data_IF_527327956970
#
_entry.id   IF_527327956970
#
_cell.length_a   1.000
_cell.length_b   1.000
_cell.length_c   1.000
_cell.angle_alpha   90.00
_cell.angle_beta   90.00
_cell.angle_gamma   90.00
#
_symmetry.space_group_name_H-M   'P 1'
#
loop_
_entity.id
_entity.type
_entity.pdbx_description
1 polymer ?
#
# COMPACT_ATOMS: atom_id res chain seq x y z
N UNK A 1 8.20 -2.50 1.58
CA UNK A 1 9.05 -2.23 0.16
C UNK A 1 10.90 -1.56 0.95
N UNK A 2 11.04 -0.90 1.72
CA UNK A 2 12.19 -0.37 2.28
C UNK A 2 13.01 -1.33 3.00
N UNK A 3 12.58 -2.33 3.52
CA UNK A 3 13.12 -3.45 3.55
C UNK A 3 14.19 -4.28 2.86
N UNK A 4 13.71 -3.90 1.59
CA UNK A 4 14.25 -4.73 0.07
C UNK A 4 15.84 -4.03 -0.22
N UNK A 5 16.06 -2.83 0.27
CA UNK A 5 16.87 -1.88 -0.05
C UNK A 5 18.36 -2.38 0.16
N UNK A 6 19.10 -3.30 0.92
CA UNK A 6 20.12 -3.60 1.17
C UNK A 6 19.85 -5.81 0.80
N UNK A 7 19.04 -5.70 -0.11
CA UNK A 7 19.11 -7.16 -0.84
C UNK A 7 19.63 -7.49 -2.14
N UNK A 8 18.49 -6.13 -2.67
CA UNK A 8 18.85 -6.36 -4.43
C UNK A 8 19.99 -4.92 -4.54
N UNK A 9 20.69 -5.32 -5.60
CA UNK A 9 21.79 -4.48 -6.18
C UNK A 9 20.99 -3.28 -6.82
N UNK A 10 20.89 -4.18 -8.39
CA UNK A 10 19.74 -3.11 -9.01
C UNK A 10 18.77 -3.76 -9.55
N UNK A 11 17.88 -2.86 -9.45
CA UNK A 11 15.96 -2.71 -9.25
C UNK A 11 15.68 -2.19 -10.37
N UNK A 12 14.54 -2.62 -10.98
CA UNK A 12 13.25 -1.57 -11.75
C UNK A 12 12.15 -1.42 -10.69
N UNK A 13 11.71 -0.07 -10.65
CA UNK A 13 11.41 0.64 -9.89
C UNK A 13 9.69 1.25 -11.27
N UNK A 14 8.87 0.59 -10.93
CA UNK A 14 7.86 1.29 -11.57
C UNK A 14 6.77 1.91 -11.22
N UNK A 15 6.07 2.76 -11.81
CA UNK A 15 4.61 3.65 -12.02
C UNK A 15 5.54 4.90 -11.11
N UNK A 16 3.89 5.77 -10.74
CA UNK A 16 4.65 6.91 -10.46
C UNK A 16 4.57 7.83 -11.43
N UNK A 17 4.61 9.45 -11.15
CA UNK A 17 4.20 10.55 -12.18
C UNK A 17 5.74 10.63 -11.96
N UNK A 18 6.68 10.92 -13.41
CA UNK A 18 7.63 11.10 -13.44
C UNK A 18 9.01 10.01 -12.43
N UNK A 19 9.59 10.88 -11.98
CA UNK A 19 11.21 10.14 -11.55
C UNK A 19 10.35 10.01 -9.92
N UNK A 20 9.38 10.42 -9.15
CA UNK A 20 8.88 10.37 -7.88
C UNK A 20 9.50 8.70 -7.22
N UNK A 21 8.87 7.64 -8.06
CA UNK A 21 9.10 6.51 -7.24
C UNK A 21 10.42 5.69 -7.51
N UNK A 22 11.34 6.77 -8.45
CA UNK A 22 12.84 6.41 -8.28
C UNK A 22 13.51 7.42 -7.40
N UNK A 23 12.84 8.31 -6.63
CA UNK A 23 13.31 9.13 -5.50
C UNK A 23 13.15 8.82 -4.44
N UNK A 24 11.72 7.78 -4.10
CA UNK A 24 11.68 7.27 -3.33
C UNK A 24 12.57 5.91 -2.96
N UNK A 25 12.44 5.61 -4.11
CA UNK A 25 13.37 4.21 -4.11
C UNK A 25 14.62 4.52 -3.72
N UNK A 26 15.42 5.55 -3.91
CA UNK A 26 16.76 5.90 -3.43
C UNK A 26 16.67 6.74 -2.34
N UNK A 27 15.73 7.22 -1.37
CA UNK A 27 15.52 7.78 -0.36
C UNK A 27 15.21 6.51 0.52
N UNK A 28 14.89 5.05 0.16
CA UNK A 28 14.91 4.18 0.88
C UNK A 28 16.27 3.50 1.20
N UNK A 29 17.14 3.43 0.01
CA UNK A 29 18.36 2.98 0.39
C UNK A 29 19.25 2.20 -0.65
N UNK A 30 17.77 1.91 -2.23
CA UNK A 30 18.21 1.40 -3.13
C UNK A 30 19.10 2.11 -4.25
N UNK A 31 20.17 1.46 -4.12
CA UNK A 31 21.69 1.74 -4.76
C UNK A 31 21.49 1.96 -6.42
N UNK A 32 21.00 1.41 -7.21
CA UNK A 32 20.84 0.90 -8.81
C UNK A 32 18.87 1.07 -8.65
N UNK A 33 18.70 2.26 -8.78
CA UNK A 33 17.21 2.31 -9.68
C UNK A 33 17.28 2.71 -10.86
N UNK A 34 16.80 1.37 -11.67
CA UNK A 34 16.43 1.34 -13.17
C UNK A 34 14.49 2.09 -13.26
N UNK A 35 13.86 2.82 -14.22
CA UNK A 35 12.60 2.91 -14.43
C UNK A 35 12.60 2.32 -15.94
N UNK A 36 11.01 2.37 -16.00
CA UNK A 36 10.38 1.76 -17.53
C UNK A 36 11.79 2.93 -18.65
N UNK A 37 11.42 4.35 -18.04
CA UNK A 37 11.76 5.50 -19.23
C UNK A 37 12.97 5.12 -19.72
N UNK A 38 14.22 4.44 -18.52
CA UNK A 38 15.03 4.37 -19.02
C UNK A 38 15.95 3.34 -20.12
N UNK A 39 14.78 1.90 -19.59
CA UNK A 39 14.87 1.14 -20.66
C UNK A 39 15.03 1.69 -22.22
N UNK A 40 13.26 1.92 -22.22
CA UNK A 40 12.51 2.91 -23.88
C UNK A 40 13.29 4.12 -24.13
N UNK A 41 14.66 4.92 -23.17
CA UNK A 41 15.21 5.32 -23.62
C UNK A 41 16.67 5.12 -24.37
N UNK A 42 16.97 3.70 -24.10
CA UNK A 42 17.89 2.72 -24.51
C UNK A 42 17.61 2.02 -25.71
N UNK A 43 16.18 1.56 -25.72
CA UNK A 43 15.76 1.02 -26.73
C UNK A 43 14.36 0.95 -27.36
N UNK A 44 14.05 2.24 -28.23
CA UNK A 44 12.77 2.69 -27.94
C UNK A 44 12.12 1.20 -28.80
N UNK A 45 12.44 0.11 -29.26
CA UNK A 45 11.83 -0.84 -30.07
C UNK A 45 10.81 -2.03 -28.47
N UNK A 46 11.62 -1.49 -27.17
CA UNK A 46 11.20 -2.13 -26.00
C UNK A 46 9.64 -1.73 -26.52
N UNK A 47 8.74 -0.54 -26.46
CA UNK A 47 7.59 -0.02 -26.10
C UNK A 47 6.99 0.62 -27.49
N UNK A 48 6.84 -0.32 -28.47
CA UNK A 48 6.43 0.42 -30.14
C UNK A 48 5.59 0.99 -30.02
N UNK A 49 4.38 1.15 -29.24
CA UNK A 49 3.13 1.67 -29.26
C UNK A 49 3.58 3.09 -28.84
N UNK A 50 5.01 3.48 -28.37
CA UNK A 50 4.81 4.82 -27.32
C UNK A 50 6.67 5.74 -27.63
N UNK A 51 6.13 7.25 -27.99
CA UNK A 51 7.35 7.70 -27.86
C UNK A 51 7.54 8.26 -26.37
N UNK A 52 8.40 8.39 -25.94
CA UNK A 52 8.77 9.30 -24.75
C UNK A 52 8.92 10.90 -24.86
N UNK A 53 8.12 11.75 -24.56
CA UNK A 53 8.47 12.95 -24.46
C UNK A 53 9.64 13.58 -23.97
N UNK A 54 9.68 14.70 -24.51
CA UNK A 54 11.07 15.38 -23.99
C UNK A 54 11.21 15.53 -22.07
N UNK A 55 10.28 16.23 -21.65
CA UNK A 55 10.59 15.59 -20.48
C UNK A 55 10.72 14.33 -19.65
N UNK A 56 10.39 13.18 -19.99
CA UNK A 56 10.94 11.79 -19.82
C UNK A 56 12.48 11.01 -20.24
N UNK A 57 12.42 11.83 -21.62
CA UNK A 57 14.23 11.41 -22.02
C UNK A 57 15.01 12.26 -21.26
N UNK A 58 14.04 13.56 -20.74
CA UNK A 58 14.99 14.39 -20.14
C UNK A 58 15.98 13.85 -18.57
N UNK A 59 14.58 13.23 -18.09
CA UNK A 59 14.62 12.22 -16.52
C UNK A 59 14.99 11.19 -16.87
N UNK A 60 14.71 10.56 -17.38
CA UNK A 60 15.53 9.22 -18.13
C UNK A 60 16.85 9.10 -18.01
N UNK A 61 17.77 8.33 -16.98
CA UNK A 61 18.94 7.44 -16.87
C UNK A 61 19.58 7.06 -18.75
N UNK A 62 20.71 7.42 -18.86
CA UNK A 62 21.34 6.56 -20.16
C UNK A 62 21.86 5.39 -19.27
N UNK A 63 21.50 4.45 -19.83
CA UNK A 63 21.43 3.09 -19.75
C UNK A 63 22.70 2.28 -20.27
N UNK A 64 23.10 3.49 -21.69
CA UNK A 64 23.91 2.62 -22.31
C UNK A 64 25.67 3.67 -22.16
N UNK A 65 25.37 4.71 -21.45
CA UNK A 65 26.49 5.82 -20.71
C UNK A 65 27.44 4.95 -19.81
N UNK A 66 26.94 3.73 -19.54
CA UNK A 66 27.38 3.15 -18.41
C UNK A 66 28.77 1.94 -19.15
N UNK A 67 28.78 2.24 -20.45
CA UNK A 67 30.41 1.55 -21.28
C UNK A 67 29.42 0.15 -21.68
N UNK A 68 28.49 -0.36 -21.90
CA UNK A 68 27.71 -1.84 -22.31
C UNK A 68 26.55 -1.65 -23.08
N UNK A 69 26.55 -3.07 -23.26
CA UNK A 69 25.03 -3.33 -24.06
C UNK A 69 23.59 -3.59 -22.83
N UNK A 70 22.36 -2.87 -23.11
CA UNK A 70 21.59 -4.09 -22.25
C UNK A 70 21.61 -4.99 -21.73
N UNK A 71 21.91 -5.79 -22.40
CA UNK A 71 22.12 -7.36 -21.98
C UNK A 71 23.49 -7.33 -20.97
N UNK A 72 24.11 -6.32 -21.06
CA UNK A 72 25.03 -6.58 -19.52
C UNK A 72 24.64 -5.63 -18.43
N UNK A 73 22.80 -5.37 -18.31
CA UNK A 73 22.38 -5.15 -17.05
C UNK A 73 21.47 -6.21 -16.58
N UNK A 74 21.67 -6.47 -14.81
CA UNK A 74 21.03 -7.36 -14.49
C UNK A 74 19.80 -6.89 -13.39
N UNK A 75 19.09 -7.02 -13.87
CA UNK A 75 17.31 -6.61 -12.70
C UNK A 75 17.27 -7.69 -11.55
N UNK A 76 17.33 -7.53 -10.59
CA UNK A 76 17.77 -8.37 -9.34
C UNK A 76 16.23 -8.31 -9.49
N UNK A 77 15.37 -7.16 -9.12
CA UNK A 77 14.11 -7.73 -8.51
C UNK A 77 13.71 -6.55 -9.59
N UNK A 78 11.88 -6.73 -9.76
CA UNK A 78 11.09 -6.05 -10.02
C UNK A 78 10.22 -5.09 -8.74
N UNK A 79 9.85 -3.86 -8.69
CA UNK A 79 9.25 -2.96 -7.54
C UNK A 79 8.53 -1.76 -8.56
N UNK A 80 6.87 -2.41 -8.20
CA UNK A 80 5.90 -1.74 -8.36
C UNK A 80 5.38 -0.94 -7.38
N UNK A 81 5.74 0.33 -7.12
CA UNK A 81 5.66 1.15 -6.01
C UNK A 81 4.69 1.88 -6.02
N UNK A 82 3.92 2.38 -7.22
CA UNK A 82 2.38 3.20 -7.47
C UNK A 82 1.86 2.40 -8.65
N UNK A 83 0.61 2.98 -8.98
CA UNK A 83 0.33 2.62 -10.21
C UNK A 83 0.84 3.07 -11.13
N UNK A 84 1.12 2.34 -12.43
CA UNK A 84 1.49 2.56 -13.76
C UNK A 84 0.66 3.89 -14.15
N UNK A 85 0.95 4.82 -15.32
CA UNK A 85 0.69 5.76 -15.74
C UNK A 85 0.40 5.80 -17.51
N UNK A 86 0.85 4.05 -18.09
CA UNK A 86 1.45 3.53 -19.11
C UNK A 86 0.95 2.14 -19.13
N UNK A 87 0.26 1.46 -19.16
CA UNK A 87 0.33 0.09 -18.68
C UNK A 87 0.95 -0.90 -19.60
N UNK A 88 0.52 -0.52 -20.94
CA UNK A 88 1.20 -1.55 -22.67
C UNK A 88 2.48 -1.28 -22.13
N UNK A 89 3.36 -0.27 -22.09
CA UNK A 89 5.03 -0.02 -21.85
C UNK A 89 5.50 -0.87 -20.73
N UNK A 90 4.65 -0.28 -18.96
CA UNK A 90 5.03 -1.30 -18.10
C UNK A 90 5.08 -2.61 -18.32
N UNK A 91 3.93 -2.94 -18.56
CA UNK A 91 3.41 -4.58 -18.83
C UNK A 91 4.44 -5.48 -19.95
N UNK A 92 4.58 -4.27 -20.74
CA UNK A 92 6.15 -5.05 -21.95
C UNK A 92 7.38 -5.20 -20.95
N UNK A 93 7.62 -4.18 -20.66
CA UNK A 93 9.06 -4.72 -19.57
C UNK A 93 8.82 -5.40 -18.69
N UNK A 94 7.52 -5.37 -17.85
CA UNK A 94 7.64 -6.30 -16.72
C UNK A 94 7.58 -7.68 -17.32
N UNK A 95 6.93 -8.06 -18.42
CA UNK A 95 7.23 -9.56 -19.27
C UNK A 95 8.34 -10.00 -19.42
N UNK A 96 9.03 -8.89 -20.19
CA UNK A 96 10.23 -9.21 -20.95
C UNK A 96 11.03 -9.32 -19.76
N UNK A 97 11.55 -8.85 -18.97
CA UNK A 97 12.05 -8.96 -17.07
C UNK A 97 11.52 -10.98 -16.91
N UNK A 98 10.56 -10.72 -16.64
CA UNK A 98 9.99 -11.66 -15.95
C UNK A 98 10.52 -12.88 -17.22
N UNK A 99 10.77 -13.09 -17.72
CA UNK A 99 10.93 -14.00 -19.51
C UNK A 99 12.30 -14.16 -19.56
N UNK A 100 13.11 -13.21 -18.57
CA UNK A 100 14.81 -12.89 -18.99
C UNK A 100 15.43 -13.76 -18.21
N UNK A 101 16.91 -14.60 -19.04
CA UNK A 101 17.43 -15.28 -17.58
C UNK A 101 18.46 -14.59 -16.76
N UNK A 102 17.63 -14.72 -15.81
CA UNK A 102 17.93 -14.27 -14.60
C UNK A 102 18.30 -12.61 -14.15
N UNK A 103 16.98 -12.01 -14.79
CA UNK A 103 16.95 -10.52 -14.86
C UNK A 103 17.75 -9.85 -16.01
N UNK A 104 18.37 -10.70 -16.73
CA UNK A 104 19.45 -9.68 -17.58
C UNK A 104 18.45 -9.10 -18.85
N UNK A 105 18.94 -8.19 -19.16
CA UNK A 105 17.81 -7.54 -19.92
C UNK A 105 18.19 -7.82 -21.43
N UNK A 106 17.43 -8.00 -22.74
CA UNK A 106 17.48 -8.43 -23.78
C UNK A 106 17.62 -10.38 -24.01
N UNK A 107 17.42 -10.79 -23.13
CA UNK A 107 17.42 -12.33 -22.74
C UNK A 107 16.19 -12.88 -22.82
N UNK A 108 16.10 -14.31 -22.89
CA UNK A 108 14.88 -14.87 -22.88
C UNK A 108 15.64 -16.37 -21.70
N UNK A 109 14.96 -16.44 -21.07
CA UNK A 109 15.00 -17.81 -20.42
C UNK A 109 14.49 -18.91 -21.34
N UNK A 110 14.88 -20.27 -21.51
CA UNK A 110 14.39 -21.14 -22.00
C UNK A 110 13.07 -22.09 -21.51
N UNK A 111 12.68 -21.59 -19.99
CA UNK A 111 11.73 -22.70 -19.23
C UNK A 111 10.92 -21.03 -18.27
N UNK A 112 11.34 -20.09 -18.63
CA UNK A 112 10.72 -18.31 -18.14
C UNK A 112 10.14 -18.85 -16.49
N UNK A 113 11.70 -19.29 -16.27
CA UNK A 113 11.19 -19.69 -14.57
C UNK A 113 12.43 -18.85 -14.12
N UNK A 114 13.53 -18.35 -14.62
CA UNK A 114 14.52 -17.33 -14.06
C UNK A 114 14.48 -15.93 -14.01
N UNK A 115 13.41 -15.60 -14.23
CA UNK A 115 12.86 -14.07 -14.39
C UNK A 115 13.09 -13.89 -12.39
N UNK A 116 13.29 -12.32 -12.58
CA UNK A 116 13.55 -12.38 -10.43
C UNK A 116 12.11 -11.59 -10.29
N UNK A 117 12.31 -12.13 -8.99
CA UNK A 117 11.03 -11.93 -8.40
C UNK A 117 10.31 -10.49 -8.10
N UNK A 118 8.93 -9.83 -8.76
CA UNK A 118 7.94 -8.64 -8.90
C UNK A 118 7.22 -8.85 -7.88
N UNK A 119 7.39 -7.39 -7.39
CA UNK A 119 6.68 -6.81 -6.06
C UNK A 119 6.00 -5.72 -6.08
N UNK A 120 4.53 -5.90 -5.66
CA UNK A 120 3.75 -4.86 -5.61
C UNK A 120 3.35 -4.21 -4.22
N UNK A 121 3.15 -2.95 -4.10
CA UNK A 121 3.04 -2.07 -3.03
C UNK A 121 1.41 -2.28 -2.02
N UNK A 122 0.60 -2.54 -3.10
CA UNK A 122 -0.90 -2.80 -2.97
C UNK A 122 -1.31 -4.38 -3.67
N UNK A 123 -2.58 -4.36 -3.48
CA UNK A 123 -3.38 -5.80 -4.26
C UNK A 123 -4.38 -5.32 -4.65
N UNK A 124 -4.99 -4.09 -4.35
CA UNK A 124 -6.12 -3.40 -4.04
C UNK A 124 -6.52 -3.56 -6.05
N UNK A 125 -7.59 -4.28 -6.59
CA UNK A 125 -7.97 -3.88 -7.94
C UNK A 125 -8.72 -3.05 -8.25
N UNK A 126 -9.58 -2.57 -6.93
CA UNK A 126 -10.47 -1.08 -7.38
C UNK A 126 -10.29 -0.35 -5.99
N UNK A 127 -10.63 1.07 -6.53
CA UNK A 127 -10.55 1.94 -6.13
C UNK A 127 -11.03 3.18 -6.02
N UNK A 128 -11.48 3.97 -4.81
CA UNK A 128 -12.32 5.37 -5.22
C UNK A 128 -11.71 6.02 -5.17
N UNK A 129 -12.11 7.21 -6.37
CA UNK A 129 -11.40 7.84 -7.30
C UNK A 129 -12.26 9.75 -7.37
N UNK A 130 -11.67 10.49 -7.45
CA UNK A 130 -13.13 11.46 -7.61
C UNK A 130 -14.33 11.42 -8.84
N UNK A 131 -14.03 10.02 -9.34
CA UNK A 131 -15.50 9.99 -10.69
C UNK A 131 -16.43 8.47 -9.79
N UNK A 132 -17.36 9.01 -9.88
CA UNK A 132 -18.75 8.70 -9.67
C UNK A 132 -18.89 6.96 -9.51
N UNK A 133 -17.92 6.27 -10.59
CA UNK A 133 -17.30 4.64 -10.55
C UNK A 133 -15.98 4.51 -10.20
N UNK A 134 -15.74 3.46 -9.44
CA UNK A 134 -14.15 2.88 -8.91
C UNK A 134 -13.57 2.82 -10.14
N UNK A 135 -12.30 3.08 -9.72
CA UNK A 135 -10.92 2.64 -10.83
C UNK A 135 -10.03 1.56 -10.92
N UNK A 136 -9.33 1.32 -11.80
CA UNK A 136 -8.61 0.23 -11.30
C UNK A 136 -7.32 0.55 -10.92
N UNK A 137 -7.16 0.30 -10.22
CA UNK A 137 -5.64 0.43 -9.22
C UNK A 137 -4.51 -1.07 -9.30
N UNK A 138 -3.71 -1.24 -8.84
CA UNK A 138 -2.36 -1.96 -9.06
C UNK A 138 -2.70 -3.40 -9.07
N UNK A 139 -3.59 -4.05 -8.52
CA UNK A 139 -4.75 -5.13 -8.18
C UNK A 139 -4.44 -5.43 -9.33
N UNK A 140 -5.31 -4.46 -10.44
CA UNK A 140 -5.70 -4.79 -11.87
C UNK A 140 -4.97 -5.04 -12.69
N UNK A 141 -3.47 -4.71 -12.15
CA UNK A 141 -2.08 -4.35 -13.55
C UNK A 141 -1.48 -5.95 -12.91
N UNK A 142 -1.34 -6.28 -11.64
CA UNK A 142 -0.82 -7.66 -11.26
C UNK A 142 -1.41 -8.47 -11.74
N UNK A 143 -2.80 -8.36 -11.98
CA UNK A 143 -3.66 -9.55 -12.30
C UNK A 143 -3.59 -9.79 -14.18
N UNK A 144 -2.93 -8.46 -14.69
CA UNK A 144 -3.03 -8.20 -16.59
C UNK A 144 -1.28 -8.69 -16.21
N UNK A 145 -0.61 -8.48 -15.76
CA UNK A 145 0.75 -9.04 -15.84
C UNK A 145 0.81 -11.14 -15.63
N UNK A 146 0.20 -11.21 -14.50
CA UNK A 146 -0.04 -12.59 -14.28
C UNK A 146 -0.63 -13.43 -15.41
N UNK A 147 -1.57 -12.94 -15.69
CA UNK A 147 -2.79 -13.28 -16.89
C UNK A 147 -1.83 -13.75 -17.98
N UNK A 148 -1.30 -12.54 -18.98
CA UNK A 148 -0.79 -12.01 -19.89
C UNK A 148 0.83 -13.14 -19.83
N UNK A 149 1.74 -13.28 -18.63
CA UNK A 149 2.22 -14.02 -19.04
C UNK A 149 2.29 -15.24 -18.71
N UNK A 150 1.03 -16.05 -18.46
CA UNK A 150 0.71 -17.25 -18.37
C UNK A 150 0.34 -17.65 -20.32
N UNK A 151 -0.59 -16.77 -20.61
CA UNK A 151 -1.02 -16.85 -22.36
C UNK A 151 0.70 -17.11 -22.82
N UNK A 152 1.34 -15.81 -23.00
CA UNK A 152 2.46 -16.19 -24.09
C UNK A 152 3.45 -16.82 -23.15
N UNK A 153 3.81 -17.79 -22.37
CA UNK A 153 4.86 -18.42 -21.95
C UNK A 153 4.14 -20.53 -22.14
N UNK A 154 3.04 -20.09 -22.73
CA UNK A 154 2.17 -21.58 -22.86
C UNK A 154 1.44 -22.57 -21.37
N UNK A 155 1.41 -21.34 -20.91
CA UNK A 155 1.00 -21.69 -19.15
C UNK A 155 1.56 -22.09 -18.33
N UNK A 156 2.86 -21.56 -18.55
CA UNK A 156 3.74 -21.25 -16.82
C UNK A 156 3.31 -20.16 -15.98
N UNK A 157 3.26 -20.29 -14.38
CA UNK A 157 2.51 -19.45 -13.87
C UNK A 157 3.82 -18.48 -13.24
N UNK A 158 3.47 -17.00 -13.21
CA UNK A 158 4.01 -16.16 -12.60
C UNK A 158 3.86 -15.97 -11.07
N UNK A 159 4.98 -16.02 -10.03
CA UNK A 159 4.50 -16.01 -8.91
C UNK A 159 4.84 -14.75 -8.57
N UNK A 160 4.21 -13.60 -8.02
CA UNK A 160 4.13 -12.02 -7.79
C UNK A 160 4.35 -11.78 -6.19
N UNK A 161 5.10 -11.23 -5.74
CA UNK A 161 4.18 -10.75 -4.19
C UNK A 161 3.74 -9.26 -4.14
N UNK A 162 2.77 -9.43 -3.86
CA UNK A 162 1.94 -8.42 -2.91
C UNK A 162 2.30 -8.12 -1.78
N UNK A 163 2.70 -6.81 -1.57
CA UNK A 163 2.36 -6.45 0.00
C UNK A 163 0.67 -5.79 -0.18
N UNK A 164 0.94 -5.17 1.33
CA UNK A 164 -0.94 -4.46 1.99
C UNK A 164 -1.56 -5.55 2.11
N UNK A 165 -2.84 -4.61 2.49
CA UNK A 165 -4.29 -5.21 2.66
C UNK A 165 -4.81 -6.51 1.67
N UNK A 166 -5.42 -7.79 1.98
CA UNK A 166 -5.94 -8.17 3.54
C UNK A 166 -4.94 -8.27 4.32
N UNK A 167 -3.02 -8.71 3.81
CA UNK A 167 -2.50 -9.30 4.50
C UNK A 167 -1.98 -9.33 5.76
N UNK A 168 -2.21 -9.95 7.28
CA UNK A 168 -1.80 -9.68 8.50
C UNK A 168 -0.52 -9.04 8.77
N UNK A 169 -0.31 -9.45 8.09
CA UNK A 169 1.46 -8.94 7.99
C UNK A 169 1.86 -7.74 8.13
N UNK A 170 0.61 -6.71 7.29
CA UNK A 170 0.56 -5.17 7.22
C UNK A 170 0.05 -5.11 7.88
N UNK A 171 -0.69 -5.35 8.81
CA UNK A 171 -1.51 -4.95 9.69
C UNK A 171 -0.50 -5.04 11.52
N UNK A 172 0.02 -5.82 11.59
CA UNK A 172 0.99 -6.08 12.32
C UNK A 172 2.41 -5.02 12.35
N UNK A 173 3.31 -4.34 11.39
CA UNK A 173 3.63 -3.69 10.73
C UNK A 173 2.98 -2.01 11.73
N UNK A 174 1.64 -1.67 10.55
CA UNK A 174 1.04 -0.71 10.90
C UNK A 174 0.73 -0.65 12.63
N UNK A 175 0.52 -1.97 13.38
CA UNK A 175 0.03 -2.09 14.48
C UNK A 175 2.25 -1.64 15.75
N UNK A 176 2.44 -1.76 14.69
CA UNK A 176 4.15 -1.35 15.56
C UNK A 176 4.34 0.13 14.91
N UNK A 177 4.37 0.73 14.12
CA UNK A 177 4.03 1.91 13.97
C UNK A 177 3.29 2.76 14.53
N UNK A 178 2.07 2.21 15.01
CA UNK A 178 0.99 3.08 15.99
C UNK A 178 1.72 2.83 17.21
N UNK A 179 2.31 1.77 17.66
CA UNK A 179 2.95 1.95 19.34
C UNK A 179 4.32 3.22 19.10
N UNK A 180 5.32 2.97 18.23
CA UNK A 180 6.24 4.11 17.98
C UNK A 180 5.59 5.35 18.08
N UNK A 181 4.64 5.34 17.34
CA UNK A 181 4.26 7.30 16.95
C UNK A 181 3.33 7.62 18.57
N UNK A 182 2.92 6.55 19.70
CA UNK A 182 2.11 7.01 20.37
C UNK A 182 3.49 7.24 21.68
N UNK A 183 3.91 6.38 21.25
CA UNK A 183 5.42 6.63 22.64
C UNK A 183 5.94 7.73 22.25
N UNK A 184 6.60 8.67 21.01
CA UNK A 184 6.97 9.38 20.37
C UNK A 184 6.43 10.87 20.51
N UNK A 185 4.62 10.38 20.07
CA UNK A 185 3.99 11.89 20.79
C UNK A 185 3.22 11.90 22.07
N UNK A 186 3.40 10.93 22.29
CA UNK A 186 2.20 10.88 23.55
C UNK A 186 2.62 9.95 25.29
N UNK A 187 4.16 10.12 24.81
CA UNK A 187 4.63 9.66 26.24
C UNK A 187 4.65 8.47 26.67
N UNK A 188 3.63 7.50 26.09
CA UNK A 188 3.14 6.13 26.45
C UNK A 188 4.21 4.94 25.79
N UNK A 189 3.92 3.60 26.85
CA UNK A 189 5.19 2.98 26.77
C UNK A 189 4.92 2.16 25.41
N UNK A 190 6.27 2.55 24.48
CA UNK A 190 6.13 1.55 23.44
C UNK A 190 5.68 -0.20 23.50
N UNK A 191 6.11 -0.42 24.29
CA UNK A 191 5.80 -2.13 24.94
C UNK A 191 4.29 -2.08 25.03
N UNK A 192 3.64 -1.15 24.88
CA UNK A 192 1.94 -1.42 25.43
C UNK A 192 0.80 -0.92 24.07
N UNK A 193 0.54 -1.99 22.99
CA UNK A 193 -0.04 -2.00 21.94
C UNK A 193 -1.59 -1.07 22.90
N UNK A 194 -2.77 -0.45 21.84
CA UNK A 194 -3.94 -0.23 22.30
C UNK A 194 -4.66 -1.22 22.12
N UNK A 195 -5.36 -1.23 23.69
CA UNK A 195 -6.67 -1.70 23.33
C UNK A 195 -7.59 -2.63 22.49
N UNK A 196 -8.03 -1.52 21.89
CA UNK A 196 -8.84 -1.53 20.67
C UNK A 196 -8.41 -0.88 19.91
N UNK A 197 -8.20 -1.31 18.45
CA UNK A 197 -8.14 -0.68 16.97
C UNK A 197 -8.89 -0.59 16.24
N UNK A 198 -9.31 0.80 15.89
CA UNK A 198 -11.03 0.41 15.16
C UNK A 198 -10.07 0.95 13.60
N UNK A 199 -10.44 0.19 12.62
CA UNK A 199 -9.74 0.19 11.49
C UNK A 199 -11.03 0.19 10.50
N UNK A 200 -10.86 2.24 10.35
CA UNK A 200 -11.82 2.24 9.17
C UNK A 200 -11.60 1.86 7.70
N UNK A 201 -12.20 1.54 6.74
CA UNK A 201 -12.24 1.71 5.40
C UNK A 201 -13.41 1.30 4.84
N UNK A 202 -13.54 1.05 3.07
CA UNK A 202 -14.40 1.40 2.52
C UNK A 202 -14.15 0.00 1.35
N UNK A 203 -13.17 -0.65 1.46
CA UNK A 203 -13.47 -1.86 0.89
C UNK A 203 -13.44 -3.02 1.43
N UNK A 204 -14.63 -4.13 1.44
CA UNK A 204 -14.52 -5.45 2.04
C UNK A 204 -13.48 -6.49 1.92
N UNK A 205 -13.09 -6.22 0.60
CA UNK A 205 -12.29 -7.65 0.54
C UNK A 205 -10.49 -7.04 0.88
N UNK A 206 -10.48 -6.15 0.98
CA UNK A 206 -9.23 -5.44 2.21
C UNK A 206 -9.25 -4.88 3.60
N UNK A 207 -9.60 -3.93 3.49
CA UNK A 207 -9.86 -3.46 4.85
C UNK A 207 -10.45 -4.49 5.92
N UNK A 208 -11.57 -4.84 5.19
CA UNK A 208 -12.94 -5.49 6.08
C UNK A 208 -12.38 -6.90 6.60
N UNK A 209 -11.48 -7.22 5.38
CA UNK A 209 -11.29 -8.30 5.14
C UNK A 209 -9.75 -9.13 6.50
N UNK A 210 -8.88 -7.90 6.07
CA UNK A 210 -7.48 -7.60 6.75
C UNK A 210 -7.39 -7.48 8.56
N UNK A 211 -8.71 -6.43 8.65
CA UNK A 211 -9.02 -6.21 10.19
C UNK A 211 -9.28 -7.50 10.79
N UNK A 212 -10.63 -7.85 10.41
CA UNK A 212 -11.13 -9.45 10.99
C UNK A 212 -9.86 -10.63 10.77
N UNK A 213 -9.52 -10.48 10.13
CA UNK A 213 -7.97 -11.45 9.96
C UNK A 213 -6.80 -11.08 11.57
N UNK A 214 -7.20 -9.85 10.98
CA UNK A 214 -5.78 -9.86 12.69
C UNK A 214 -6.55 -9.59 13.82
N UNK A 215 -7.93 -9.37 13.98
CA UNK A 215 -8.58 -9.32 15.21
C UNK A 215 -8.53 -11.01 15.68
N UNK A 216 -8.21 -12.05 14.98
CA UNK A 216 -8.52 -13.43 14.67
C UNK A 216 -6.71 -13.87 15.85
N UNK A 217 -5.98 -12.67 15.22
CA UNK A 217 -4.80 -13.43 15.83
C UNK A 217 -4.10 -12.75 16.85
N UNK A 218 -4.83 -11.30 16.96
CA UNK A 218 -4.34 -10.52 18.20
C UNK A 218 -4.54 -10.60 19.37
N UNK A 219 -3.87 -9.75 20.01
CA UNK A 219 -4.23 -9.74 21.84
C UNK A 219 -5.52 -8.63 22.10
N UNK A 220 -5.15 -7.58 20.92
CA UNK A 220 -6.03 -6.62 20.99
C UNK A 220 -6.92 -6.90 20.30
N UNK A 221 -7.81 -6.01 20.44
CA UNK A 221 -8.88 -5.87 19.72
C UNK A 221 -8.64 -5.42 18.60
N UNK A 222 -9.41 -5.74 17.31
CA UNK A 222 -9.13 -5.03 16.35
C UNK A 222 -10.76 -5.22 15.40
N UNK A 223 -11.26 -3.58 15.44
CA UNK A 223 -12.36 -3.57 15.22
C UNK A 223 -12.94 -2.98 13.78
N UNK A 224 -13.41 -3.75 12.69
CA UNK A 224 -13.52 -3.16 11.58
C UNK A 224 -14.97 -2.34 11.39
N UNK A 225 -14.83 -1.53 10.66
CA UNK A 225 -15.87 -0.21 10.19
C UNK A 225 -15.53 -0.04 8.99
N UNK A 226 -17.30 -0.31 8.21
CA UNK A 226 -16.99 -0.41 6.92
C UNK A 226 -17.62 1.28 6.53
N UNK A 227 -17.44 1.69 5.87
CA UNK A 227 -18.11 3.61 5.89
C UNK A 227 -18.75 3.50 3.98
N UNK A 228 -19.56 3.86 3.73
CA UNK A 228 -20.62 4.14 2.40
C UNK A 228 -19.70 4.69 0.94
N UNK A 229 -18.55 5.58 1.76
CA UNK A 229 -18.34 6.80 1.00
C UNK A 229 -16.90 6.14 -0.07
N UNK A 230 -16.97 5.17 -0.53
CA UNK A 230 -15.95 4.74 -1.64
C UNK A 230 -16.53 2.91 -1.99
N UNK A 231 -15.61 2.17 -2.23
CA UNK A 231 -15.53 0.55 -2.83
C UNK A 231 -16.63 0.35 -2.76
N UNK A 232 -17.54 -0.07 -1.63
CA UNK A 232 -18.34 -0.76 -1.08
C UNK A 232 -19.82 0.20 -1.64
N UNK A 233 -20.73 -0.42 -2.31
CA UNK A 233 -22.08 0.13 -2.75
C UNK A 233 -22.86 -0.12 -1.47
N UNK A 234 -23.95 1.39 -1.05
CA UNK A 234 -25.06 0.69 -0.18
C UNK A 234 -25.36 0.16 -0.80
N UNK A 235 -26.64 -0.50 -0.02
CA UNK A 235 -27.74 -1.47 -0.06
C UNK A 235 -27.46 -3.10 -1.18
N UNK A 236 -25.62 -3.52 -0.91
CA UNK A 236 -25.19 -4.68 -1.07
C UNK A 236 -25.06 -5.30 0.19
N UNK A 237 -24.84 -7.06 -0.07
CA UNK A 237 -24.11 -7.23 1.10
C UNK A 237 -22.80 -7.61 1.19
N UNK A 238 -21.70 -6.78 2.05
CA UNK A 238 -20.15 -6.86 1.77
C UNK A 238 -19.67 -8.30 2.25
N UNK A 239 -19.03 -9.17 1.11
CA UNK A 239 -18.12 -10.14 1.12
C UNK A 239 -17.87 -10.82 2.15
N UNK A 240 -17.40 -9.20 3.25
CA UNK A 240 -16.82 -9.59 4.56
C UNK A 240 -17.68 -8.74 5.33
N UNK A 241 -18.38 -9.30 6.37
CA UNK A 241 -19.31 -8.78 7.34
C UNK A 241 -18.53 -7.81 8.01
N UNK A 242 -18.29 -6.42 8.80
CA UNK A 242 -17.26 -5.44 9.16
C UNK A 242 -18.24 -5.47 11.15
N UNK A 243 -17.47 -5.26 11.81
CA UNK A 243 -18.47 -5.35 13.31
C UNK A 243 -19.36 -3.74 13.24
N UNK A 244 -18.94 -3.25 12.22
CA UNK A 244 -20.18 -1.65 11.83
C UNK A 244 -20.34 -1.38 10.81
N UNK A 245 -21.09 -0.84 9.90
CA UNK A 245 -21.16 -0.38 8.92
C UNK A 245 -21.97 1.15 9.22
N UNK A 246 -21.47 2.19 8.64
CA UNK A 246 -21.27 3.55 9.04
C UNK A 246 -21.96 4.70 7.55
N UNK A 247 -22.31 5.67 7.76
CA UNK A 247 -22.13 6.36 6.38
C UNK A 247 -20.63 6.50 6.01
N UNK A 248 -20.36 7.43 6.78
CA UNK A 248 -19.47 8.66 6.93
C UNK A 248 -17.98 8.11 7.91
N UNK A 249 -16.99 8.59 7.55
CA UNK A 249 -15.80 8.34 8.52
C UNK A 249 -15.85 9.01 9.86
N UNK A 250 -17.08 9.93 9.68
CA UNK A 250 -17.02 10.91 10.96
C UNK A 250 -18.06 10.46 11.58
N UNK A 251 -18.82 9.60 11.03
CA UNK A 251 -19.54 8.48 11.99
C UNK A 251 -19.19 7.43 12.61
N UNK A 252 -17.91 7.09 11.51
CA UNK A 252 -16.91 5.90 12.41
C UNK A 252 -16.18 6.14 13.42
N UNK A 253 -15.69 7.41 13.14
CA UNK A 253 -14.93 8.37 14.50
C UNK A 253 -16.12 8.11 15.80
N UNK A 254 -16.84 8.31 15.77
CA UNK A 254 -18.13 9.12 16.66
C UNK A 254 -18.42 7.78 17.29
N UNK A 255 -18.80 6.41 16.57
CA UNK A 255 -19.44 5.53 17.28
C UNK A 255 -18.05 4.59 17.88
N UNK A 256 -16.81 5.29 17.39
CA UNK A 256 -15.38 4.83 18.12
C UNK A 256 -15.40 5.14 19.21
N UNK A 257 -15.79 6.64 19.40
CA UNK A 257 -15.60 7.31 20.83
C UNK A 257 -16.41 7.01 21.75
N UNK A 258 -18.26 6.97 21.34
CA UNK A 258 -19.21 6.32 21.67
C UNK A 258 -19.16 5.42 22.83
N UNK A 259 -18.54 4.25 22.05
CA UNK A 259 -18.45 3.07 22.05
C UNK A 259 -17.00 2.71 23.54
N UNK A 260 -16.12 3.67 23.27
CA UNK A 260 -15.17 3.44 24.76
C UNK A 260 -15.75 4.54 25.60
N UNK A 261 -16.44 5.59 25.77
CA UNK A 261 -16.97 6.18 26.57
C UNK A 261 -17.27 5.17 27.61
N UNK A 262 -18.77 4.66 26.32
CA UNK A 262 -19.74 3.54 27.49
C UNK A 262 -18.95 2.54 28.40
N UNK A 263 -17.63 2.22 27.38
CA UNK A 263 -16.76 0.82 28.51
C UNK A 263 -16.69 1.39 29.57
N UNK A 264 -15.92 2.81 29.52
CA UNK A 264 -15.35 3.81 30.14
C UNK A 264 -16.68 3.89 31.72
N UNK A 265 -17.92 4.10 31.16
CA UNK A 265 -18.89 4.48 31.95
C UNK A 265 -19.41 3.22 33.01
N UNK A 266 -19.21 2.02 32.17
CA UNK A 266 -19.21 0.73 32.79
C UNK A 266 -18.51 0.03 34.15
N UNK A 267 -16.50 0.19 33.47
CA UNK A 267 -15.82 -0.06 34.47
C UNK A 267 -15.97 0.47 35.64
N UNK A 268 -16.25 -0.45 36.68
CA UNK A 268 -16.33 -0.06 38.30
C UNK A 268 -14.34 0.11 38.70
N UNK A 269 -14.34 0.97 39.47
CA UNK A 269 -13.50 0.81 40.28
C UNK A 269 -13.10 -0.47 41.10
N UNK A 270 -11.79 -0.94 41.75
CA UNK A 270 -11.45 -1.86 42.66
C UNK A 270 -12.52 -2.01 43.60
N UNK A 271 -13.33 -1.13 43.62
CA UNK A 271 -14.58 -1.08 44.92
C UNK A 271 -15.80 -0.93 44.45
N UNK A 272 -15.74 -1.27 43.40
CA UNK A 272 -17.19 -1.19 42.31
C UNK A 272 -17.87 0.50 42.00
N UNK A 273 -17.66 1.11 41.91
CA UNK A 273 -17.92 2.29 41.58
C UNK A 273 -17.75 2.63 40.07
N UNK A 274 -18.44 3.27 39.63
CA UNK A 274 -18.64 4.03 38.25
C UNK A 274 -17.61 4.54 37.99
N UNK A 275 -15.87 4.46 37.80
CA UNK A 275 -15.12 6.09 36.74
C UNK A 275 -16.43 7.08 36.56
N UNK A 276 -15.90 8.03 37.40
CA UNK A 276 -17.07 9.22 36.75
C UNK A 276 -16.65 9.82 35.23
N UNK A 277 -17.18 10.00 34.24
CA UNK A 277 -17.41 10.47 33.34
C UNK A 277 -17.66 11.99 33.13
N UNK A 278 -16.89 13.24 32.65
CA UNK A 278 -17.56 14.25 32.63
C UNK A 278 -19.03 14.66 31.95
N UNK A 279 -19.57 14.80 32.26
CA UNK A 279 -21.15 14.83 32.00
C UNK A 279 -21.48 15.49 30.48
N UNK A 280 -19.94 16.81 30.27
CA UNK A 280 -19.98 17.54 29.50
C UNK A 280 -19.56 16.50 28.12
N UNK A 281 -18.61 15.89 28.23
CA UNK A 281 -18.23 15.11 27.24
C UNK A 281 -19.38 14.14 26.82
N UNK A 282 -19.85 13.79 27.85
CA UNK A 282 -21.30 12.95 27.01
C UNK A 282 -22.42 13.43 26.53
N UNK A 283 -22.35 14.67 26.80
CA UNK A 283 -23.24 15.58 26.30
C UNK A 283 -22.86 16.00 24.59
N UNK A 284 -21.96 16.32 24.58
CA UNK A 284 -20.94 16.61 23.37
C UNK A 284 -21.33 15.27 22.25
N UNK A 285 -21.15 14.43 23.02
CA UNK A 285 -21.04 13.31 21.81
C UNK A 285 -22.57 12.29 21.54
N UNK A 286 -23.48 13.38 22.22
CA UNK A 286 -24.95 12.97 22.15
C UNK A 286 -25.57 14.20 21.33
N UNK A 287 -24.53 15.17 21.14
CA UNK A 287 -24.86 16.45 20.22
C UNK A 287 -24.39 16.19 19.04
N UNK A 288 -23.40 14.98 18.91
CA UNK A 288 -22.53 15.29 16.96
C UNK A 288 -21.86 16.18 17.17
N UNK A 289 -20.96 17.25 18.76
CA UNK A 289 -20.27 17.75 18.98
C UNK A 289 -18.66 17.32 18.90
N UNK A 290 -17.91 17.15 17.78
CA UNK A 290 -16.54 17.06 18.18
C UNK A 290 -15.99 17.67 19.16
N UNK A 291 -15.34 17.09 20.06
CA UNK A 291 -14.12 18.15 21.08
C UNK A 291 -13.20 18.66 20.51
N UNK A 292 -12.78 20.05 20.28
CA UNK A 292 -11.72 20.92 19.56
C UNK A 292 -10.29 20.40 20.33
N UNK A 293 -10.09 19.73 19.29
CA UNK A 293 -8.41 19.01 19.82
C UNK A 293 -7.52 20.04 18.54
N UNK A 294 -7.22 21.26 20.14
CA UNK A 294 -5.98 21.97 19.20
C UNK A 294 -4.85 21.60 18.85
N UNK A 295 -4.73 20.91 17.02
CA UNK A 295 -4.08 20.48 16.70
C UNK A 295 -2.31 21.89 16.38
N UNK A 296 -1.54 21.97 17.63
CA UNK A 296 -0.66 22.88 17.59
C UNK A 296 0.22 22.26 16.62
N UNK A 297 0.53 21.14 15.56
CA UNK A 297 1.54 20.82 15.07
C UNK A 297 1.50 19.69 14.52
N UNK A 298 1.65 19.98 12.48
CA UNK A 298 1.41 18.97 11.98
C UNK A 298 2.23 18.24 12.36
N UNK A 299 2.03 16.99 12.61
CA UNK A 299 3.13 15.57 13.15
C UNK A 299 3.44 15.15 12.25
N UNK A 300 3.26 14.79 10.87
CA UNK A 300 4.20 14.72 9.82
C UNK A 300 5.53 15.23 9.21
N UNK A 301 5.53 16.65 9.72
CA UNK A 301 5.84 17.51 9.12
C UNK A 301 7.58 17.63 9.80
N UNK A 302 7.75 16.77 10.80
CA UNK A 302 9.03 16.46 11.14
C UNK A 302 10.28 15.21 10.65
N UNK A 303 9.58 14.85 9.58
CA UNK A 303 10.53 13.56 9.01
C UNK A 303 11.32 13.74 7.96
N UNK A 304 11.25 15.14 7.08
CA UNK A 304 11.93 15.37 7.11
C UNK A 304 13.78 15.82 7.03
N UNK A 305 14.14 15.84 8.26
CA UNK A 305 15.56 16.26 8.83
C UNK A 305 15.83 15.40 9.64
N UNK A 306 16.63 14.05 9.31
CA UNK A 306 18.04 13.72 9.64
C UNK A 306 18.36 12.43 8.54
#
# INVERSE_FOLDING_TARGET
MREFANKYGTVLVVGGEGEKCRDVAESYGFRDVITPGDIIKANAATAPFRALTESEIKNSRDLLARGGKLSDIVVEAVFVFADSRDWASDLQIMLDIAQSKGGRLETRSENFDEGPPIYFSHNDVLWSAAHEHVRLGMGALRKIVETVFEDVTGGRKLKTHAFGKPQVSTFEFATRLLQQWRATQHGLAESEPPETVYFVGDTPESDIKGTNAMNEKSKNEWYSILVKTGVYQAGTEPKHKPRKLVDTVLDAVNHGIRREMAKLGTRKDGKGRKLPLDDAALKAISEGRTPNFDLSVDPFAKAVAQ
#
